data_IF_143857968108
#
_entry.id   IF_143857968108
#
_cell.length_a   1.000
_cell.length_b   1.000
_cell.length_c   1.000
_cell.angle_alpha   90.00
_cell.angle_beta   90.00
_cell.angle_gamma   90.00
#
_symmetry.space_group_name_H-M   'P 1'
#
loop_
_entity.id
_entity.type
_entity.pdbx_description
1 polymer ?
#
# COMPACT_ATOMS: atom_id res chain seq x y z
N UNK A 1 5.30 -4.15 -1.80
CA UNK A 1 4.77 -4.86 -2.53
C UNK A 1 4.88 -4.47 -3.80
N UNK A 2 5.10 -5.11 -4.92
CA UNK A 2 6.02 -4.44 -6.13
C UNK A 2 4.75 -4.12 -7.27
N UNK A 3 3.69 -4.68 -6.81
CA UNK A 3 2.71 -3.95 -7.79
C UNK A 3 1.82 -2.65 -7.73
N UNK A 4 1.98 -2.07 -6.86
CA UNK A 4 1.18 -1.13 -6.21
C UNK A 4 1.66 0.03 -7.43
N UNK A 5 2.99 0.75 -7.93
CA UNK A 5 2.81 1.60 -8.85
C UNK A 5 2.69 1.66 -10.48
N UNK A 6 1.76 -0.26 -10.62
CA UNK A 6 1.40 -0.38 -12.10
C UNK A 6 -0.54 0.14 -11.84
N UNK A 7 -0.76 0.66 -10.54
CA UNK A 7 -2.27 0.93 -10.32
C UNK A 7 -2.05 2.75 -10.58
N UNK A 8 -0.91 3.07 -10.39
CA UNK A 8 -0.77 4.74 -10.38
C UNK A 8 -1.40 5.83 -10.91
N UNK A 9 -2.13 5.19 -12.71
CA UNK A 9 -2.86 5.56 -13.41
C UNK A 9 -4.36 5.57 -12.71
N UNK A 10 -4.55 4.29 -12.15
CA UNK A 10 -5.97 4.45 -11.66
C UNK A 10 -6.73 4.98 -10.13
N UNK A 11 -7.58 5.52 -10.61
CA UNK A 11 -8.02 5.94 -9.66
C UNK A 11 -8.83 5.32 -8.56
N UNK A 12 -7.68 4.44 -7.69
CA UNK A 12 -7.74 3.58 -6.24
C UNK A 12 -8.23 4.35 -5.26
N UNK A 13 -9.35 3.82 -4.73
CA UNK A 13 -9.99 4.41 -3.72
C UNK A 13 -9.43 3.12 -2.52
N UNK A 14 -9.67 2.09 -2.68
CA UNK A 14 -8.85 1.32 -1.38
C UNK A 14 -8.00 0.17 -2.17
N UNK A 15 -7.41 -0.21 -0.77
CA UNK A 15 -6.82 -1.50 -1.04
C UNK A 15 -6.80 -2.59 -0.24
N UNK A 16 -6.75 -3.46 -0.53
CA UNK A 16 -7.19 -4.94 0.39
C UNK A 16 -5.57 -5.86 0.68
N UNK A 17 -5.39 -5.96 1.86
CA UNK A 17 -3.86 -6.58 1.87
C UNK A 17 -3.83 -8.10 2.70
N UNK A 18 -5.40 -8.49 2.06
CA UNK A 18 -5.40 -10.04 3.57
C UNK A 18 -4.56 -10.80 3.41
N UNK A 19 -4.33 -11.72 2.49
CA UNK A 19 -3.05 -12.38 2.30
C UNK A 19 -1.78 -12.03 2.37
N UNK A 20 -1.17 -10.89 2.33
CA UNK A 20 -0.76 -10.16 2.21
C UNK A 20 -0.16 -9.77 3.77
N UNK A 21 -0.77 -9.59 4.33
CA UNK A 21 -0.43 -9.48 6.06
C UNK A 21 -0.88 -10.52 6.97
N UNK A 22 -1.75 -11.53 6.40
CA UNK A 22 -1.64 -12.84 6.73
C UNK A 22 -0.61 -14.24 6.86
N UNK A 23 -0.13 -14.06 5.56
CA UNK A 23 1.02 -15.00 4.84
C UNK A 23 2.65 -13.84 5.75
N UNK A 24 2.91 -12.86 6.19
CA UNK A 24 3.48 -12.45 6.41
C UNK A 24 4.76 -12.50 7.88
N UNK A 25 5.55 -12.86 7.80
CA UNK A 25 6.31 -13.08 8.95
C UNK A 25 6.41 -12.26 10.31
N UNK A 26 6.29 -11.24 9.60
CA UNK A 26 6.25 -9.32 10.42
C UNK A 26 4.24 -8.76 9.89
N UNK A 27 3.30 -8.78 10.07
CA UNK A 27 2.08 -8.27 9.73
C UNK A 27 2.03 -7.00 9.53
N UNK A 28 2.59 -6.49 11.23
CA UNK A 28 2.63 -4.58 11.76
C UNK A 28 3.70 -4.27 10.25
N UNK A 29 4.98 -4.59 10.15
CA UNK A 29 5.90 -4.53 9.37
C UNK A 29 5.52 -4.37 7.69
N UNK A 30 4.90 -5.08 7.60
CA UNK A 30 4.29 -4.85 6.01
C UNK A 30 3.35 -3.98 5.95
N UNK A 31 1.94 -3.98 7.00
CA UNK A 31 1.55 -3.59 6.93
C UNK A 31 1.73 -1.55 6.83
N UNK A 32 2.88 -1.27 7.52
CA UNK A 32 3.61 -0.19 7.49
C UNK A 32 4.03 0.86 6.53
N UNK A 33 5.56 -0.71 5.90
CA UNK A 33 5.49 -0.31 4.18
C UNK A 33 4.64 -0.28 2.81
N UNK A 34 3.49 -0.84 3.48
CA UNK A 34 2.02 -0.98 2.44
C UNK A 34 1.48 0.50 2.45
N UNK A 35 1.55 0.80 3.82
CA UNK A 35 1.03 2.66 3.43
C UNK A 35 2.26 3.35 3.29
N UNK A 36 3.04 3.25 3.71
CA UNK A 36 4.10 4.39 3.10
C UNK A 36 4.24 4.07 1.42
N UNK A 37 4.01 3.37 0.72
CA UNK A 37 3.98 3.45 -0.35
C UNK A 37 2.67 3.61 -1.49
N UNK A 38 1.46 3.62 -0.69
CA UNK A 38 0.28 4.44 -1.31
C UNK A 38 0.51 5.59 -1.03
N UNK A 39 1.20 6.04 0.56
CA UNK A 39 1.14 7.52 0.52
C UNK A 39 2.14 8.03 -0.69
N UNK A 40 3.41 7.33 -1.03
CA UNK A 40 4.48 7.75 -1.69
C UNK A 40 3.53 7.94 -3.16
N UNK A 41 2.78 7.30 -3.78
CA UNK A 41 2.11 7.79 -5.09
C UNK A 41 0.82 7.91 -5.00
N UNK A 42 -0.07 8.24 -3.92
CA UNK A 42 -1.19 8.83 -4.16
C UNK A 42 -1.65 9.39 -2.60
N UNK A 43 -0.48 9.47 -1.80
CA UNK A 43 -0.39 10.51 -0.91
C UNK A 43 -0.24 12.01 -1.53
N UNK A 44 -1.46 12.73 -2.24
CA UNK A 44 -1.52 14.07 -1.98
C UNK A 44 -1.15 14.74 -0.73
N UNK A 45 -0.24 15.67 -1.42
CA UNK A 45 0.69 16.78 0.37
C UNK A 45 -0.45 17.25 0.59
N UNK A 46 -1.06 16.22 1.88
CA UNK A 46 -2.30 17.26 3.04
C UNK A 46 -1.28 18.22 3.50
N UNK A 47 -0.98 19.22 3.39
CA UNK A 47 -1.14 20.69 4.50
C UNK A 47 0.82 20.23 4.67
#
# INVERSE_FOLDING_TARGET
PADLPLFRDINVKAFIAGRALAGAAHPAQVAAEFHAQIDAIWGEKHA
#
